data_IF_267142804260
#
_entry.id   IF_267142804260
#
_cell.length_a   1.000
_cell.length_b   1.000
_cell.length_c   1.000
_cell.angle_alpha   90.00
_cell.angle_beta   90.00
_cell.angle_gamma   90.00
#
_symmetry.space_group_name_H-M   'P 1'
#
loop_
_entity.id
_entity.type
_entity.pdbx_description
1 polymer ?
#
# COMPACT_ATOMS: atom_id res chain seq x y z
N UNK A 1 2.56 2.70 -25.82
CA UNK A 1 3.94 2.37 -25.70
C UNK A 1 3.96 0.78 -25.63
N UNK A 2 5.27 0.29 -26.54
CA UNK A 2 5.47 -0.72 -26.74
C UNK A 2 5.99 -1.90 -25.70
N UNK A 3 5.82 -3.02 -25.83
CA UNK A 3 5.59 -3.56 -24.57
C UNK A 3 6.75 -4.42 -24.74
N UNK A 4 8.18 -3.46 -23.87
CA UNK A 4 9.69 -3.96 -23.97
C UNK A 4 9.31 -5.09 -23.08
N UNK A 5 10.70 -5.99 -23.69
CA UNK A 5 11.25 -6.53 -22.03
C UNK A 5 12.07 -5.74 -21.00
N UNK A 6 12.53 -4.52 -21.50
CA UNK A 6 13.07 -3.81 -20.43
C UNK A 6 11.88 -2.94 -19.24
N UNK A 7 10.51 -2.63 -19.92
CA UNK A 7 9.57 -2.35 -19.76
C UNK A 7 9.06 -3.21 -18.58
N UNK A 8 9.20 -4.87 -18.83
CA UNK A 8 8.32 -5.78 -17.98
C UNK A 8 9.33 -5.74 -16.66
N UNK A 9 10.56 -6.22 -17.02
CA UNK A 9 11.78 -5.58 -16.11
C UNK A 9 11.30 -4.98 -14.87
N UNK A 10 11.25 -3.34 -15.37
CA UNK A 10 10.79 -2.40 -14.70
C UNK A 10 9.42 -3.03 -13.77
N UNK A 11 8.55 -3.16 -14.38
CA UNK A 11 7.25 -3.49 -14.10
C UNK A 11 7.69 -4.27 -12.59
N UNK A 12 8.43 -5.45 -12.76
CA UNK A 12 8.51 -6.67 -11.68
C UNK A 12 9.52 -6.01 -11.06
N UNK A 13 10.33 -5.43 -10.88
CA UNK A 13 11.31 -4.71 -9.76
C UNK A 13 10.66 -3.72 -9.00
N UNK A 14 9.54 -2.57 -9.62
CA UNK A 14 8.37 -2.06 -8.79
C UNK A 14 7.75 -2.77 -7.91
N UNK A 15 6.82 -4.00 -8.68
CA UNK A 15 6.28 -4.79 -7.69
C UNK A 15 7.05 -5.49 -6.64
N UNK A 16 8.46 -5.54 -6.77
CA UNK A 16 9.06 -6.49 -5.82
C UNK A 16 9.16 -5.90 -4.63
N UNK A 17 9.71 -4.48 -5.17
CA UNK A 17 10.07 -3.12 -4.21
C UNK A 17 8.83 -2.43 -3.10
N UNK A 18 7.56 -3.01 -3.88
CA UNK A 18 6.20 -2.87 -3.22
C UNK A 18 5.77 -3.67 -2.55
N UNK A 19 6.00 -5.00 -2.78
CA UNK A 19 5.85 -6.34 -2.14
C UNK A 19 6.62 -5.87 -0.48
N UNK A 20 8.23 -5.70 -0.78
CA UNK A 20 9.26 -5.57 0.51
C UNK A 20 8.52 -4.13 1.32
N UNK A 21 8.23 -3.14 0.61
CA UNK A 21 8.01 -2.14 1.61
C UNK A 21 6.35 -2.56 2.11
N UNK A 22 5.41 -3.36 1.91
CA UNK A 22 4.14 -3.65 2.14
C UNK A 22 4.61 -5.00 3.10
N UNK A 23 5.52 -5.92 3.09
CA UNK A 23 5.98 -6.32 4.01
C UNK A 23 6.73 -5.62 5.46
N UNK A 24 7.60 -5.06 5.17
CA UNK A 24 7.95 -4.01 6.42
C UNK A 24 7.52 -3.42 7.22
N UNK A 25 6.09 -3.23 6.53
CA UNK A 25 4.71 -2.06 6.94
C UNK A 25 4.13 -2.99 8.04
N UNK A 26 4.04 -3.97 7.27
CA UNK A 26 2.87 -5.19 8.31
C UNK A 26 3.66 -5.51 9.22
N UNK A 27 5.05 -5.87 8.90
CA UNK A 27 5.63 -6.26 10.32
C UNK A 27 5.59 -5.04 11.63
N UNK A 28 6.14 -3.89 10.89
CA UNK A 28 6.17 -2.47 12.06
C UNK A 28 4.81 -2.21 12.75
N UNK A 29 3.62 -2.55 11.88
CA UNK A 29 2.16 -2.70 12.56
C UNK A 29 1.89 -3.57 13.33
N UNK A 30 2.13 -5.06 13.51
CA UNK A 30 2.47 -5.86 13.86
C UNK A 30 2.92 -5.09 15.28
N UNK A 31 4.32 -5.11 15.42
CA UNK A 31 5.50 -4.90 16.42
C UNK A 31 4.60 -3.59 17.10
N UNK A 32 3.92 -2.65 16.14
CA UNK A 32 3.48 -1.49 17.40
C UNK A 32 2.20 -2.31 18.12
N UNK A 33 1.62 -3.27 17.76
CA UNK A 33 0.43 -3.53 17.85
C UNK A 33 0.55 -4.20 19.14
N UNK A 34 1.55 -5.14 19.07
CA UNK A 34 2.17 -6.15 20.91
C UNK A 34 2.67 -4.71 21.25
N UNK A 35 3.29 -3.79 21.31
CA UNK A 35 3.73 -2.59 22.44
C UNK A 35 3.30 -1.74 22.82
N UNK A 36 1.72 -1.82 22.30
CA UNK A 36 0.41 -0.87 22.32
C UNK A 36 0.15 -1.56 24.53
N UNK A 37 0.43 -1.30 25.13
CA UNK A 37 -0.06 -1.32 26.55
C UNK A 37 -1.40 -1.32 26.81
N UNK A 38 -2.36 -1.91 27.64
CA UNK A 38 -4.05 -2.15 27.97
C UNK A 38 -3.98 -0.27 28.38
N UNK A 39 -3.38 0.72 28.95
CA UNK A 39 -3.06 1.98 29.37
C UNK A 39 -3.83 2.99 28.37
N UNK A 40 -2.80 2.68 26.88
CA UNK A 40 -2.44 4.25 25.98
C UNK A 40 -3.64 3.56 24.78
N UNK A 41 -5.09 3.93 25.51
CA UNK A 41 -6.17 3.59 24.86
C UNK A 41 -6.43 4.72 23.23
N UNK A 42 -5.62 5.74 23.30
CA UNK A 42 -5.03 6.99 22.30
C UNK A 42 -4.24 6.33 21.23
N UNK A 43 -3.14 5.62 21.55
CA UNK A 43 -2.33 4.84 20.43
C UNK A 43 -3.03 3.68 20.08
N UNK A 44 -3.68 3.08 20.58
CA UNK A 44 -4.45 2.30 20.05
C UNK A 44 -5.35 2.35 19.04
N UNK A 45 -6.20 3.47 19.38
CA UNK A 45 -7.01 3.99 18.31
C UNK A 45 -6.07 4.90 17.08
N UNK A 46 -4.99 5.35 17.09
CA UNK A 46 -3.95 5.47 16.34
C UNK A 46 -3.29 4.36 15.27
N UNK A 47 -3.08 3.09 16.34
CA UNK A 47 -2.97 2.43 15.62
C UNK A 47 -3.93 1.64 14.67
N UNK A 48 -5.04 1.40 15.36
CA UNK A 48 -6.31 1.01 14.64
C UNK A 48 -6.64 2.02 12.97
N UNK A 49 -6.74 2.77 13.32
CA UNK A 49 -6.72 3.77 12.12
C UNK A 49 -6.05 3.60 11.11
N UNK A 50 -4.34 3.58 11.31
CA UNK A 50 -3.37 3.26 10.43
C UNK A 50 -3.46 1.95 9.91
N UNK A 51 -3.92 0.50 10.80
CA UNK A 51 -3.67 -0.31 9.83
C UNK A 51 -5.11 -0.61 8.73
N UNK A 52 -5.89 -0.05 9.31
CA UNK A 52 -7.44 0.41 8.53
C UNK A 52 -7.21 1.38 7.20
N UNK A 53 -6.81 1.83 7.30
CA UNK A 53 -6.16 2.65 6.22
C UNK A 53 -4.84 2.08 5.13
N UNK A 54 -3.95 1.40 5.81
CA UNK A 54 -2.83 0.54 5.18
C UNK A 54 -3.87 -0.90 4.45
N UNK A 55 -4.85 -1.31 4.96
CA UNK A 55 -5.25 -2.91 4.89
C UNK A 55 -5.98 -2.18 3.41
N UNK A 56 -6.74 -0.66 3.29
CA UNK A 56 -7.59 -0.48 1.80
C UNK A 56 -6.25 -0.08 1.03
N UNK A 57 -5.11 0.28 1.63
CA UNK A 57 -4.16 0.41 0.38
C UNK A 57 -3.46 -1.18 -0.58
N UNK A 58 -3.53 -1.70 0.41
CA UNK A 58 -3.14 -2.95 0.60
C UNK A 58 -3.90 -3.78 -1.03
N UNK A 59 -5.87 -3.72 -0.29
CA UNK A 59 -6.53 -4.36 -0.82
C UNK A 59 -6.56 -3.73 -2.46
N UNK A 60 -6.45 -2.12 -2.51
CA UNK A 60 -6.00 -1.44 -3.98
C UNK A 60 -5.03 -1.88 -5.06
N UNK A 61 -3.79 -2.26 -3.98
CA UNK A 61 -2.31 -2.68 -4.70
C UNK A 61 -2.67 -4.13 -5.13
N UNK A 62 -3.27 -4.93 -4.19
CA UNK A 62 -3.76 -6.77 -4.77
C UNK A 62 -4.51 -6.44 -6.26
N UNK A 63 -5.58 -5.28 -6.08
CA UNK A 63 -6.40 -5.11 -7.01
C UNK A 63 -5.88 -4.38 -8.62
N UNK A 64 -4.97 -4.06 -8.32
CA UNK A 64 -4.40 -3.24 -9.58
C UNK A 64 -3.41 -4.57 -10.04
N UNK A 65 -2.22 -5.16 -9.57
CA UNK A 65 -1.35 -6.43 -9.63
C UNK A 65 -2.22 -7.14 -10.30
N UNK A 66 -3.61 -7.83 -9.93
CA UNK A 66 -4.15 -8.44 -10.76
C UNK A 66 -4.47 -7.92 -12.40
N UNK A 67 -5.14 -7.06 -12.24
CA UNK A 67 -5.35 -5.98 -13.64
C UNK A 67 -3.97 -6.02 -14.23
N UNK A 68 -2.90 -6.13 -13.75
CA UNK A 68 -1.71 -5.99 -14.48
C UNK A 68 -1.23 -7.25 -14.81
N UNK A 69 -1.62 -8.38 -14.03
CA UNK A 69 -1.25 -9.99 -14.42
C UNK A 69 -2.11 -10.36 -15.31
N UNK A 70 -3.82 -9.92 -15.20
CA UNK A 70 -4.15 -10.13 -16.56
C UNK A 70 -3.60 -9.41 -18.14
N UNK A 71 -3.15 -8.47 -17.95
CA UNK A 71 -2.61 -7.47 -18.94
C UNK A 71 -1.56 -8.34 -19.79
N UNK A 72 -0.50 -8.78 -18.81
CA UNK A 72 0.26 -9.13 -18.84
C UNK A 72 0.52 -10.55 -19.14
N UNK A 73 -0.49 -11.18 -18.98
CA UNK A 73 -1.03 -12.71 -19.91
C UNK A 73 -1.53 -12.05 -20.70
N UNK A 74 -2.45 -11.68 -21.00
CA UNK A 74 -2.97 -11.24 -22.69
C UNK A 74 -2.40 -10.77 -23.50
N UNK A 75 -1.21 -9.96 -23.07
CA UNK A 75 0.00 -9.33 -23.69
C UNK A 75 1.06 -10.71 -24.58
N UNK A 76 1.20 -11.53 -23.68
CA UNK A 76 1.97 -12.82 -23.95
C UNK A 76 1.24 -14.14 -24.40
N UNK A 77 0.02 -13.91 -24.61
CA UNK A 77 -0.83 -15.26 -25.05
C UNK A 77 -0.96 -14.96 -26.17
N UNK A 78 -1.21 -13.27 -27.28
CA UNK A 78 -1.26 -13.20 -28.41
C UNK A 78 -0.04 -13.90 -29.04
N UNK A 79 -0.90 -14.85 -29.98
CA UNK A 79 -0.08 -15.74 -31.10
C UNK A 79 0.48 -14.35 -31.72
N UNK A 80 1.56 -14.20 -32.35
CA UNK A 80 2.43 -13.66 -32.80
C UNK A 80 1.54 -13.86 -33.68
N UNK A 81 1.13 -12.51 -34.53
CA UNK A 81 0.49 -12.82 -36.18
C UNK A 81 1.32 -13.56 -36.95
N UNK A 82 0.21 -14.71 -36.92
CA UNK A 82 0.90 -16.11 -38.09
C UNK A 82 1.53 -15.59 -39.02
N UNK A 83 3.10 -15.92 -39.50
CA UNK A 83 3.79 -16.15 -40.30
C UNK A 83 2.98 -16.12 -41.14
N UNK A 84 3.20 -14.72 -42.52
CA UNK A 84 2.28 -15.29 -43.75
C UNK A 84 3.33 -15.64 -44.78
N UNK A 85 2.60 -16.77 -45.27
CA UNK A 85 2.96 -17.55 -46.21
C UNK A 85 4.32 -18.36 -46.46
N UNK A 86 4.29 -19.79 -46.42
CA UNK A 86 4.67 -20.45 -47.17
C UNK A 86 3.59 -21.29 -47.66
N UNK A 87 3.11 -21.54 -48.90
CA UNK A 87 1.99 -22.57 -49.37
C UNK A 87 2.70 -23.89 -49.63
N UNK A 88 1.91 -24.83 -49.02
CA UNK A 88 2.22 -26.49 -49.22
C UNK A 88 0.89 -26.55 -49.54
N UNK A 89 0.07 -26.86 -50.15
CA UNK A 89 -1.12 -26.58 -51.50
C UNK A 89 -1.55 -28.08 -50.38
N UNK A 90 -2.99 -28.48 -49.46
CA UNK A 90 -3.48 -29.64 -49.08
C UNK A 90 -4.70 -28.81 -48.67
N UNK A 91 -6.31 -28.85 -49.52
CA UNK A 91 -7.42 -28.38 -48.94
C UNK A 91 -8.41 -27.51 -49.30
N UNK A 92 -8.47 -27.07 -50.10
CA UNK A 92 -9.80 -26.83 -50.70
C UNK A 92 -10.53 -26.65 -52.10
N UNK A 93 -11.49 -27.31 -51.49
CA UNK A 93 -12.52 -27.06 -52.93
C UNK A 93 -13.20 -25.77 -52.43
N UNK A 94 -13.20 -25.14 -53.39
CA UNK A 94 -14.34 -24.36 -54.25
C UNK A 94 -13.80 -23.02 -55.17
N UNK A 95 -14.42 -23.77 -56.53
CA UNK A 95 -15.21 -23.22 -57.58
C UNK A 95 -14.58 -21.95 -58.46
N UNK A 96 -14.59 -22.45 -60.17
CA UNK A 96 -14.23 -21.17 -61.30
C UNK A 96 -13.29 -21.30 -61.85
N UNK A 97 -13.24 -21.31 -62.96
CA UNK A 97 -13.70 -21.89 -64.07
C UNK A 97 -12.74 -21.22 -65.21
N UNK A 98 -12.26 -21.95 -65.83
CA UNK A 98 -11.75 -22.03 -67.47
C UNK A 98 -10.31 -20.79 -67.91
N UNK A 99 -9.43 -21.18 -68.51
CA UNK A 99 -9.36 -21.85 -69.79
C UNK A 99 -7.88 -21.49 -70.08
N UNK A 100 -7.05 -22.70 -71.01
CA UNK A 100 -5.71 -21.95 -71.69
C UNK A 100 -4.70 -21.97 -71.13
N UNK A 101 -3.37 -22.56 -71.75
CA UNK A 101 -2.70 -23.38 -72.34
C UNK A 101 -1.45 -23.46 -72.63
N UNK A 102 -0.83 -24.62 -73.03
CA UNK A 102 0.53 -24.62 -73.51
C UNK A 102 1.82 -23.71 -72.34
N UNK A 103 2.74 -23.77 -71.47
CA UNK A 103 4.73 -24.14 -71.74
C UNK A 103 4.76 -24.97 -71.20
N UNK A 104 4.97 -25.98 -71.50
CA UNK A 104 6.08 -27.50 -71.27
C UNK A 104 7.65 -26.53 -71.21
N UNK A 105 7.95 -26.89 -69.87
CA UNK A 105 9.46 -26.70 -69.50
C UNK A 105 9.85 -27.40 -68.25
N UNK A 106 10.42 -28.53 -68.21
CA UNK A 106 10.94 -29.28 -67.56
C UNK A 106 11.86 -29.42 -66.75
N UNK A 107 12.27 -28.76 -65.55
CA UNK A 107 14.09 -28.68 -65.89
C UNK A 107 14.59 -27.44 -64.39
N UNK A 108 14.61 -27.74 -63.52
CA UNK A 108 16.02 -27.83 -62.61
C UNK A 108 15.63 -27.57 -61.26
N UNK A 109 14.87 -28.91 -60.37
CA UNK A 109 14.84 -28.53 -58.97
C UNK A 109 16.52 -28.73 -58.61
N UNK A 110 17.25 -27.95 -57.83
CA UNK A 110 18.36 -27.94 -56.98
C UNK A 110 17.98 -28.96 -56.29
N UNK A 111 18.69 -30.33 -55.92
CA UNK A 111 18.93 -31.05 -54.98
C UNK A 111 19.14 -30.06 -53.11
N UNK A 112 18.21 -29.20 -52.82
CA UNK A 112 18.43 -28.96 -51.58
C UNK A 112 18.53 -30.08 -50.61
N UNK A 113 19.52 -30.90 -50.08
CA UNK A 113 19.99 -32.07 -49.32
C UNK A 113 18.74 -31.78 -48.39
N UNK A 114 17.70 -32.65 -48.31
CA UNK A 114 17.00 -33.09 -47.08
C UNK A 114 17.38 -33.06 -45.73
N UNK A 115 18.75 -33.17 -45.44
CA UNK A 115 19.34 -32.89 -44.08
C UNK A 115 19.40 -31.15 -43.89
N UNK A 116 19.68 -30.25 -44.68
CA UNK A 116 19.55 -28.66 -44.59
C UNK A 116 17.80 -28.31 -44.08
N UNK A 117 17.14 -29.01 -44.60
CA UNK A 117 15.58 -28.29 -44.28
C UNK A 117 14.84 -29.23 -43.26
N UNK A 118 15.30 -29.99 -42.79
CA UNK A 118 15.77 -30.90 -41.71
C UNK A 118 16.06 -29.80 -40.59
N UNK A 119 17.31 -28.92 -40.97
CA UNK A 119 18.17 -28.83 -39.86
C UNK A 119 17.27 -27.25 -39.32
N UNK A 120 16.95 -26.80 -40.25
CA UNK A 120 15.81 -25.57 -40.40
C UNK A 120 15.31 -25.83 -39.37
N UNK A 121 13.96 -26.42 -39.61
CA UNK A 121 12.57 -26.97 -38.75
C UNK A 121 13.15 -27.39 -36.95
N UNK A 122 14.09 -28.06 -37.33
CA UNK A 122 14.45 -28.60 -35.82
C UNK A 122 14.88 -27.02 -35.03
N UNK A 123 15.70 -26.01 -35.70
CA UNK A 123 16.21 -24.73 -35.08
C UNK A 123 14.97 -24.07 -34.88
N UNK A 124 14.00 -24.27 -35.88
CA UNK A 124 12.65 -23.03 -35.61
C UNK A 124 12.08 -23.75 -34.32
N UNK A 125 12.02 -25.17 -34.33
CA UNK A 125 11.43 -25.77 -33.33
C UNK A 125 11.98 -25.79 -31.77
N UNK A 126 13.38 -25.67 -31.61
CA UNK A 126 13.85 -25.06 -30.69
C UNK A 126 13.99 -23.66 -30.38
N UNK A 127 13.44 -22.49 -31.11
CA UNK A 127 13.40 -21.50 -30.99
C UNK A 127 12.07 -20.99 -30.13
N UNK A 128 10.82 -22.39 -31.00
CA UNK A 128 9.67 -21.63 -30.33
C UNK A 128 9.69 -22.13 -29.40
N UNK A 129 10.30 -23.57 -28.70
CA UNK A 129 10.44 -24.21 -27.25
C UNK A 129 11.07 -23.24 -26.38
N UNK A 130 12.09 -23.09 -26.39
CA UNK A 130 12.92 -21.46 -25.69
C UNK A 130 11.81 -20.53 -25.48
N UNK A 131 11.18 -19.91 -26.77
CA UNK A 131 9.97 -18.60 -26.45
C UNK A 131 9.38 -19.03 -25.50
N UNK A 132 8.56 -20.47 -25.20
CA UNK A 132 8.02 -20.61 -25.48
C UNK A 132 8.15 -20.53 -23.26
N UNK A 133 8.88 -21.61 -22.99
CA UNK A 133 10.04 -21.73 -21.47
C UNK A 133 10.10 -20.16 -20.90
N UNK A 134 10.19 -19.46 -21.42
CA UNK A 134 10.53 -18.23 -21.27
C UNK A 134 8.98 -17.32 -20.98
N UNK A 135 8.12 -17.47 -21.64
CA UNK A 135 6.45 -17.55 -21.02
C UNK A 135 6.51 -18.10 -20.15
N UNK A 136 6.72 -19.28 -19.78
CA UNK A 136 5.85 -19.88 -18.54
C UNK A 136 6.71 -19.19 -17.51
N UNK A 137 8.29 -19.38 -17.39
CA UNK A 137 8.97 -18.62 -16.30
C UNK A 137 8.56 -17.41 -15.88
N UNK A 138 8.07 -16.14 -17.06
CA UNK A 138 7.43 -15.11 -16.81
C UNK A 138 5.86 -15.50 -15.85
N UNK A 139 4.81 -16.33 -16.54
CA UNK A 139 4.19 -16.75 -15.62
C UNK A 139 4.07 -16.91 -14.75
N UNK A 140 5.07 -18.05 -14.01
CA UNK A 140 5.11 -18.56 -12.69
C UNK A 140 5.65 -17.13 -12.10
N UNK A 141 6.18 -16.10 -12.25
CA UNK A 141 6.90 -15.25 -11.67
C UNK A 141 5.64 -14.14 -11.09
N UNK A 142 4.85 -13.75 -12.05
CA UNK A 142 3.73 -12.92 -12.11
C UNK A 142 2.86 -13.73 -11.03
N UNK A 143 2.40 -15.31 -11.22
CA UNK A 143 1.79 -16.07 -10.05
C UNK A 143 2.13 -15.77 -8.35
N UNK A 144 3.84 -15.86 -8.50
CA UNK A 144 4.21 -15.60 -7.21
C UNK A 144 4.31 -14.70 -6.50
N UNK A 145 4.40 -13.24 -7.64
CA UNK A 145 3.82 -12.08 -6.56
C UNK A 145 2.73 -11.82 -6.07
N UNK A 146 1.17 -12.37 -7.08
CA UNK A 146 0.32 -12.39 -6.66
C UNK A 146 0.18 -13.30 -5.37
N UNK A 147 0.71 -14.30 -5.00
CA UNK A 147 0.56 -15.20 -3.80
C UNK A 147 1.06 -14.31 -2.67
N UNK A 148 2.23 -13.60 -2.99
CA UNK A 148 3.22 -12.64 -1.53
C UNK A 148 1.83 -12.15 -1.20
N UNK A 149 1.11 -10.92 -2.25
CA UNK A 149 0.34 -9.64 -1.84
C UNK A 149 -1.28 -10.70 -1.09
N UNK A 150 -1.36 -11.96 -1.47
CA UNK A 150 -2.56 -12.23 -0.99
C UNK A 150 -1.94 -12.97 0.46
N UNK A 151 -1.03 -13.48 0.68
CA UNK A 151 -0.98 -13.61 2.01
C UNK A 151 -0.25 -12.36 2.74
N UNK A 152 -0.07 -11.34 2.24
CA UNK A 152 0.21 -9.84 3.26
C UNK A 152 -1.18 -9.73 3.68
N UNK A 153 -2.56 -9.64 2.70
CA UNK A 153 -3.77 -9.27 2.60
C UNK A 153 -4.78 -9.87 4.20
N UNK A 154 -4.23 -11.30 3.63
CA UNK A 154 -4.56 -12.35 4.62
C UNK A 154 -4.26 -11.96 6.25
N UNK A 155 -3.03 -11.51 6.55
CA UNK A 155 -2.15 -11.22 7.54
C UNK A 155 -2.59 -9.78 7.90
N UNK A 156 -3.29 -9.15 7.53
CA UNK A 156 -3.73 -7.26 7.80
C UNK A 156 -5.02 -7.69 8.09
N UNK A 157 -6.16 -8.90 7.34
CA UNK A 157 -7.42 -9.00 7.78
C UNK A 157 -7.49 -9.70 9.02
N UNK A 158 -6.99 -10.29 9.31
CA UNK A 158 -6.47 -11.32 10.54
C UNK A 158 -6.15 -9.79 12.05
N UNK A 159 -4.92 -8.96 11.85
CA UNK A 159 -5.19 -8.27 12.60
C UNK A 159 -6.21 -7.08 12.90
N UNK A 160 -6.96 -6.84 12.06
CA UNK A 160 -8.22 -6.01 11.74
C UNK A 160 -9.14 -6.75 12.38
N UNK A 161 -9.87 -7.99 12.31
CA UNK A 161 -10.46 -8.81 12.82
C UNK A 161 -10.78 -8.63 14.51
N UNK A 162 -9.39 -8.49 14.93
CA UNK A 162 -9.04 -8.99 16.78
C UNK A 162 -9.65 -7.57 16.99
N UNK A 163 -9.99 -6.38 16.63
CA UNK A 163 -10.12 -5.30 17.05
C UNK A 163 -11.68 -4.62 16.86
N UNK A 164 -12.71 -5.93 17.06
CA UNK A 164 -13.69 -5.48 16.50
C UNK A 164 -15.28 -5.07 17.65
N UNK A 165 -14.22 -4.90 19.25
CA UNK A 165 -15.41 -4.42 20.35
C UNK A 165 -14.52 -2.78 20.25
N UNK A 166 -13.15 -1.89 19.44
CA UNK A 166 -12.97 -0.93 19.97
C UNK A 166 -13.70 0.19 19.37
N UNK A 167 -14.16 -0.02 18.51
CA UNK A 167 -14.97 0.78 17.08
C UNK A 167 -16.03 2.12 18.05
N UNK A 168 -16.69 0.75 18.99
CA UNK A 168 -17.73 1.52 19.77
C UNK A 168 -16.82 3.08 20.97
N UNK A 169 -15.53 2.87 20.99
CA UNK A 169 -14.66 3.94 21.43
C UNK A 169 -14.62 5.20 20.78
N UNK A 170 -15.02 5.76 19.43
CA UNK A 170 -14.61 6.78 18.62
C UNK A 170 -15.14 7.79 19.08
N UNK A 171 -16.81 7.03 19.30
CA UNK A 171 -17.92 8.09 19.95
C UNK A 171 -17.32 8.89 21.12
N UNK A 172 -16.71 7.48 22.21
CA UNK A 172 -16.63 8.60 23.72
C UNK A 172 -15.26 9.21 23.40
N UNK A 173 -14.43 8.86 23.12
CA UNK A 173 -13.25 9.69 22.40
C UNK A 173 -12.71 11.38 21.87
N UNK A 174 -13.94 11.65 21.11
CA UNK A 174 -14.63 13.00 21.14
C UNK A 174 -14.98 13.40 22.31
N UNK A 175 -15.93 12.99 23.04
CA UNK A 175 -16.85 13.61 24.37
C UNK A 175 -15.67 14.00 25.56
N UNK A 176 -14.55 12.45 25.63
CA UNK A 176 -13.71 12.75 26.59
C UNK A 176 -12.31 13.72 26.41
N UNK A 177 -11.96 14.27 25.22
CA UNK A 177 -11.46 15.57 25.21
C UNK A 177 -12.05 17.09 24.94
N UNK A 178 -13.26 16.68 24.71
CA UNK A 178 -14.12 17.88 25.31
C UNK A 178 -14.21 18.04 26.72
N UNK A 179 -14.71 17.13 27.21
CA UNK A 179 -14.45 17.18 28.82
C UNK A 179 -13.20 17.42 29.80
N UNK A 180 -12.37 17.16 29.09
CA UNK A 180 -11.49 16.89 29.82
C UNK A 180 -10.51 18.86 29.39
N UNK A 181 -11.17 19.36 28.45
CA UNK A 181 -10.38 20.66 28.10
C UNK A 181 -11.60 21.47 28.96
N UNK A 182 -12.87 21.43 28.98
CA UNK A 182 -13.71 21.77 29.72
C UNK A 182 -12.94 22.07 31.03
N UNK A 183 -13.16 20.73 31.74
CA UNK A 183 -12.48 21.12 33.04
C UNK A 183 -11.25 20.99 33.83
N UNK A 184 -10.44 21.31 32.21
CA UNK A 184 -8.87 22.27 33.16
C UNK A 184 -9.30 23.94 32.63
N UNK A 185 -10.32 24.61 31.73
CA UNK A 185 -10.92 25.51 31.48
C UNK A 185 -11.63 25.62 32.79
N UNK A 186 -12.19 25.23 33.59
CA UNK A 186 -12.94 25.19 34.58
C UNK A 186 -12.10 25.08 35.98
N UNK A 187 -11.22 24.41 36.00
CA UNK A 187 -10.07 24.53 36.99
C UNK A 187 -9.00 25.75 36.91
N UNK A 188 -8.98 26.49 35.75
CA UNK A 188 -8.30 27.76 35.65
C UNK A 188 -9.09 28.95 36.01
N UNK A 189 -10.36 28.98 35.61
CA UNK A 189 -11.24 29.62 36.33
C UNK A 189 -11.38 30.01 37.41
N UNK A 190 -11.55 28.65 38.03
CA UNK A 190 -11.89 28.76 39.36
C UNK A 190 -10.15 29.44 40.72
N UNK A 191 -9.23 28.48 39.67
CA UNK A 191 -7.77 29.01 39.95
C UNK A 191 -7.68 30.72 40.13
N UNK A 192 -8.09 31.37 38.93
CA UNK A 192 -8.09 32.96 38.47
C UNK A 192 -8.96 33.36 39.89
N UNK A 193 -10.15 33.32 40.36
CA UNK A 193 -11.10 34.06 41.20
C UNK A 193 -10.66 33.20 42.68
N UNK A 194 -9.88 32.34 42.83
CA UNK A 194 -9.31 32.06 44.43
C UNK A 194 -8.10 33.14 44.36
N UNK A 195 -7.16 33.52 43.57
CA UNK A 195 -6.36 34.17 43.55
C UNK A 195 -6.83 35.76 43.73
N UNK A 196 -7.52 36.10 42.88
CA UNK A 196 -8.30 37.68 43.31
C UNK A 196 -9.00 37.78 44.54
N UNK A 197 -9.76 36.81 45.26
CA UNK A 197 -9.78 36.69 46.47
C UNK A 197 -8.86 36.81 47.23
N UNK A 198 -8.08 35.79 47.10
CA UNK A 198 -6.36 36.07 48.41
C UNK A 198 -5.97 37.56 48.02
N UNK A 199 -5.63 38.23 46.97
CA UNK A 199 -5.18 39.06 46.77
C UNK A 199 -5.53 40.24 47.64
N UNK A 200 -7.28 40.65 47.70
CA UNK A 200 -8.00 41.29 48.60
C UNK A 200 -7.52 40.94 50.18
N UNK A 201 -7.53 39.83 50.05
CA UNK A 201 -7.35 39.62 51.44
C UNK A 201 -6.21 39.56 52.54
N UNK A 202 -5.18 39.34 50.87
CA UNK A 202 -4.25 39.74 51.66
C UNK A 202 -3.28 41.12 51.60
N UNK A 203 -4.15 42.10 51.07
CA UNK A 203 -3.96 43.71 50.81
C UNK A 203 -4.31 44.11 52.41
N UNK A 204 -5.76 43.54 52.30
CA UNK A 204 -6.42 44.34 54.16
C UNK A 204 -5.45 43.99 55.39
N UNK A 205 -5.03 42.58 55.46
CA UNK A 205 -4.48 41.87 56.39
C UNK A 205 -3.09 42.86 56.42
N UNK A 206 -2.13 43.53 55.52
CA UNK A 206 -1.28 44.20 55.50
C UNK A 206 -1.54 45.33 55.77
N UNK A 207 -2.75 45.88 55.30
CA UNK A 207 -3.06 47.46 55.74
C UNK A 207 -2.99 46.74 57.37
N UNK A 208 -3.86 46.37 57.91
CA UNK A 208 -3.74 46.33 59.91
C UNK A 208 -2.80 46.13 60.07
N UNK A 209 -1.90 45.18 59.60
CA UNK A 209 -0.73 44.97 60.17
C UNK A 209 0.34 46.63 60.65
N UNK A 210 -0.10 47.21 58.94
CA UNK A 210 0.93 48.48 59.11
C UNK A 210 0.33 49.72 60.59
N UNK A 211 -0.96 49.53 60.76
CA UNK A 211 -1.68 50.32 61.73
C UNK A 211 -1.26 49.89 62.62
N UNK A 212 -1.24 48.23 63.00
CA UNK A 212 -0.49 48.01 64.42
C UNK A 212 0.51 48.37 64.76
N UNK A 213 1.54 48.01 63.41
CA UNK A 213 2.49 48.45 64.11
C UNK A 213 2.78 50.29 64.59
N UNK A 214 2.24 51.04 63.52
CA UNK A 214 2.34 52.27 63.78
C UNK A 214 1.77 52.65 65.32
N UNK A 215 0.50 52.38 65.52
CA UNK A 215 0.31 52.68 66.73
C UNK A 215 1.28 52.08 68.20
N UNK A 216 1.45 50.68 67.92
CA UNK A 216 2.74 50.31 68.78
C UNK A 216 3.78 51.04 69.02
N UNK A 217 4.86 51.80 68.08
CA UNK A 217 5.58 52.76 67.38
C UNK A 217 5.42 53.97 68.69
N UNK A 218 4.03 54.52 68.21
CA UNK A 218 3.14 55.57 68.74
C UNK A 218 3.44 55.74 70.21
N UNK A 219 2.94 54.45 70.96
CA UNK A 219 2.88 54.57 72.42
C UNK A 219 4.46 53.96 72.95
N UNK A 220 5.43 53.59 72.28
CA UNK A 220 6.48 53.36 72.31
C UNK A 220 7.40 54.90 72.86
N UNK A 221 7.03 55.50 71.43
CA UNK A 221 7.47 56.81 71.59
C UNK A 221 6.40 57.81 72.88
N UNK A 222 5.11 58.09 73.15
CA UNK A 222 5.04 58.35 74.05
C UNK A 222 4.75 57.85 75.67
N UNK A 223 5.43 56.66 75.23
CA UNK A 223 5.88 56.39 77.07
C UNK A 223 7.95 57.03 77.03
N UNK A 224 8.54 56.90 76.36
CA UNK A 224 9.55 56.63 76.26
C UNK A 224 10.05 58.74 76.32
N UNK A 225 9.20 59.47 75.97
CA UNK A 225 9.28 61.32 75.94
C UNK A 225 8.91 61.76 77.52
#
# INVERSE_FOLDING_TARGET
QADTEAFRDKIHVTQQNANATIKMTSASLHDLAGLIGPADKQLRLQSDRLRNEFQEVVKRYSNLQKEVATRQRYSMCKPATAPRTRTSGWGGLEAQREEEEAALIPGLESPQSPVQQQQHLVADLDYENALLAERERRMRQIETDMLDCNQIFKDLATLVHEQGETINSIEGNIESTQINTSQAVDQLRSAAQYQKKYRKKACCLLTLAVIGIAALALVIYFSAR
#
